data_IF_004839687517
#
_entry.id   IF_004839687517
#
_cell.length_a   1.000
_cell.length_b   1.000
_cell.length_c   1.000
_cell.angle_alpha   90.00
_cell.angle_beta   90.00
_cell.angle_gamma   90.00
#
_symmetry.space_group_name_H-M   'P 1'
#
loop_
_entity.id
_entity.type
_entity.pdbx_description
1 polymer ?
#
# COMPACT_ATOMS: atom_id res chain seq x y z
N UNK A 1 -34.63 -44.45 37.59
CA UNK A 1 -34.33 -43.16 38.20
C UNK A 1 -32.86 -43.22 38.26
N UNK A 2 -32.29 -42.08 37.53
CA UNK A 2 -31.16 -42.05 37.70
C UNK A 2 -30.03 -40.82 36.75
N UNK A 3 -30.46 -39.66 36.93
CA UNK A 3 -29.79 -38.73 35.83
C UNK A 3 -29.51 -38.32 34.94
N UNK A 4 -30.17 -38.24 33.73
CA UNK A 4 -29.40 -37.26 32.72
C UNK A 4 -28.63 -36.15 32.82
N UNK A 5 -27.66 -36.10 32.60
CA UNK A 5 -26.85 -34.47 32.63
C UNK A 5 -25.71 -34.44 31.87
N UNK A 6 -25.75 -33.99 30.56
CA UNK A 6 -25.08 -33.28 29.98
C UNK A 6 -23.70 -33.24 30.19
N UNK A 7 -22.84 -34.04 29.12
CA UNK A 7 -21.39 -33.68 29.00
C UNK A 7 -21.46 -33.13 27.62
N UNK A 8 -21.28 -31.77 27.51
CA UNK A 8 -20.70 -30.89 26.78
C UNK A 8 -20.66 -30.74 25.15
N UNK A 9 -21.85 -30.32 24.50
CA UNK A 9 -21.72 -29.56 23.53
C UNK A 9 -20.36 -28.61 24.13
N UNK A 10 -18.97 -28.88 23.07
CA UNK A 10 -18.33 -27.88 23.06
C UNK A 10 -18.02 -28.05 22.12
N UNK A 11 -19.01 -27.47 21.19
CA UNK A 11 -18.61 -27.27 20.04
C UNK A 11 -18.92 -25.60 20.31
N UNK A 12 -18.34 -24.62 19.08
CA UNK A 12 -18.01 -22.72 19.48
C UNK A 12 -17.16 -22.61 20.16
N UNK A 13 -15.44 -22.68 20.60
CA UNK A 13 -14.42 -21.90 20.95
C UNK A 13 -13.55 -21.92 19.43
N UNK A 14 -13.66 -21.74 18.45
CA UNK A 14 -12.93 -21.60 17.78
C UNK A 14 -13.37 -20.55 16.69
N UNK A 15 -14.38 -19.45 17.29
CA UNK A 15 -14.26 -18.59 17.01
C UNK A 15 -12.74 -17.36 17.52
N UNK A 16 -11.86 -17.94 16.61
CA UNK A 16 -11.21 -16.70 16.76
C UNK A 16 -11.35 -15.06 16.83
N UNK A 17 -10.94 -14.80 17.78
CA UNK A 17 -11.71 -13.39 17.66
C UNK A 17 -10.54 -12.82 16.98
N UNK A 18 -10.45 -12.64 15.73
CA UNK A 18 -9.34 -11.83 14.95
C UNK A 18 -10.14 -9.74 15.14
N UNK A 19 -8.82 -9.93 16.00
CA UNK A 19 -8.63 -8.54 16.76
C UNK A 19 -8.95 -7.69 15.48
N UNK A 20 -9.79 -6.68 15.80
CA UNK A 20 -10.51 -5.36 15.08
C UNK A 20 -9.20 -4.85 14.15
N UNK A 21 -7.99 -4.67 15.04
CA UNK A 21 -6.86 -4.35 14.29
C UNK A 21 -6.24 -5.61 13.02
N UNK A 22 -5.98 -6.90 13.32
CA UNK A 22 -5.90 -7.60 12.53
C UNK A 22 -7.27 -7.85 11.02
N UNK A 23 -8.22 -7.52 11.28
CA UNK A 23 -9.37 -7.12 10.26
C UNK A 23 -8.97 -5.68 9.19
N UNK A 24 -8.54 -4.92 10.15
CA UNK A 24 -8.08 -4.01 9.50
C UNK A 24 -6.80 -3.96 8.65
N UNK A 25 -5.78 -4.88 9.00
CA UNK A 25 -4.50 -4.83 8.44
C UNK A 25 -4.75 -5.54 7.06
N UNK A 26 -5.72 -6.76 7.36
CA UNK A 26 -6.14 -7.64 6.23
C UNK A 26 -6.64 -7.13 5.02
N UNK A 27 -7.64 -6.09 5.84
CA UNK A 27 -8.21 -4.97 4.63
C UNK A 27 -7.29 -4.54 3.98
N UNK A 28 -6.32 -3.76 4.29
CA UNK A 28 -5.18 -3.10 3.63
C UNK A 28 -4.89 -2.96 2.82
N UNK A 29 -4.18 -4.84 3.17
CA UNK A 29 -3.40 -5.69 2.57
C UNK A 29 -4.41 -5.90 1.35
N UNK A 30 -5.08 -6.36 1.26
CA UNK A 30 -6.23 -6.48 -0.05
C UNK A 30 -6.22 -5.32 -1.03
N UNK A 31 -6.46 -4.03 0.04
CA UNK A 31 -6.64 -2.96 -0.75
C UNK A 31 -4.77 -2.71 -1.82
N UNK A 32 -4.00 -3.16 -0.88
CA UNK A 32 -2.82 -2.89 -1.73
C UNK A 32 -2.95 -3.63 -3.01
N UNK A 33 -3.21 -5.66 -2.71
CA UNK A 33 -2.94 -6.62 -3.57
C UNK A 33 -4.22 -6.15 -4.72
N UNK A 34 -5.28 -5.74 -4.45
CA UNK A 34 -6.03 -5.45 -5.45
C UNK A 34 -5.72 -3.98 -6.28
N UNK A 35 -4.73 -3.19 -5.64
CA UNK A 35 -4.09 -2.04 -6.48
C UNK A 35 -2.86 -2.59 -7.43
N UNK A 36 -2.59 -3.20 -7.02
CA UNK A 36 -0.74 -3.96 -7.68
C UNK A 36 -1.52 -4.89 -8.91
N UNK A 37 -2.56 -5.43 -8.45
CA UNK A 37 -3.12 -6.65 -9.86
C UNK A 37 -3.58 -5.78 -10.71
N UNK A 38 -4.50 -4.57 -10.40
CA UNK A 38 -5.19 -3.60 -11.17
C UNK A 38 -4.53 -2.64 -12.46
N UNK A 39 -3.05 -2.39 -11.76
CA UNK A 39 -1.83 -1.74 -12.44
C UNK A 39 -0.83 -2.67 -12.80
N UNK A 40 -0.83 -4.02 -12.53
CA UNK A 40 0.10 -5.18 -13.21
C UNK A 40 1.60 -5.08 -12.21
N UNK A 41 1.10 -4.41 -11.24
CA UNK A 41 2.79 -4.53 -10.28
C UNK A 41 2.89 -5.65 -9.96
N UNK A 42 4.23 -6.63 -9.88
CA UNK A 42 4.51 -7.78 -9.51
C UNK A 42 4.39 -7.60 -7.86
N UNK A 43 5.24 -6.58 -7.36
CA UNK A 43 5.31 -6.37 -6.00
C UNK A 43 5.02 -4.69 -5.61
N UNK A 44 5.05 -4.53 -4.34
CA UNK A 44 5.02 -2.89 -3.79
C UNK A 44 6.25 -2.15 -3.96
N UNK A 45 7.08 -2.78 -4.13
CA UNK A 45 8.84 -2.03 -4.42
C UNK A 45 9.32 -2.47 -5.94
N UNK A 46 8.26 -3.58 -6.52
CA UNK A 46 8.86 -3.89 -7.76
C UNK A 46 8.49 -3.08 -9.11
N UNK A 47 9.37 -2.30 -9.81
CA UNK A 47 8.81 -1.53 -10.87
C UNK A 47 7.75 -2.34 -11.73
N UNK A 48 6.32 -2.16 -12.45
CA UNK A 48 5.59 -3.06 -13.24
C UNK A 48 6.58 -3.37 -13.99
N UNK A 49 6.60 -4.44 -14.66
CA UNK A 49 6.94 -4.78 -16.24
C UNK A 49 6.74 -4.85 -17.10
N UNK A 50 7.66 -3.76 -18.19
CA UNK A 50 6.81 -3.41 -19.47
C UNK A 50 7.10 -4.65 -20.24
N UNK A 51 6.04 -5.19 -20.85
CA UNK A 51 6.36 -6.16 -21.83
C UNK A 51 7.36 -5.51 -22.80
N UNK A 52 8.04 -6.28 -23.05
CA UNK A 52 8.83 -6.27 -24.82
C UNK A 52 8.41 -5.48 -25.71
N UNK A 53 8.61 -4.67 -26.25
CA UNK A 53 7.64 -4.33 -27.52
C UNK A 53 6.21 -3.89 -27.49
N UNK A 54 6.03 -3.35 -26.13
CA UNK A 54 4.83 -2.07 -25.58
C UNK A 54 5.01 -0.94 -26.50
N UNK A 55 4.42 -0.94 -27.71
CA UNK A 55 4.07 0.35 -28.33
C UNK A 55 3.49 1.30 -27.48
N UNK A 56 3.52 1.36 -26.29
CA UNK A 56 2.50 2.60 -25.37
C UNK A 56 4.14 2.72 -24.61
N UNK A 57 4.86 4.05 -24.64
CA UNK A 57 5.80 4.06 -23.48
C UNK A 57 4.96 4.23 -22.10
N UNK A 58 4.89 2.82 -21.29
CA UNK A 58 4.31 3.29 -19.83
C UNK A 58 5.83 2.77 -19.11
N UNK A 59 6.10 4.27 -18.61
CA UNK A 59 7.47 4.04 -17.61
C UNK A 59 7.01 3.16 -16.41
N UNK A 60 8.06 2.43 -16.65
CA UNK A 60 8.33 1.54 -15.67
C UNK A 60 8.64 2.15 -14.27
N UNK A 61 7.01 2.40 -13.80
CA UNK A 61 6.76 3.35 -12.01
C UNK A 61 6.49 2.15 -11.18
N UNK A 62 7.09 2.63 -9.92
CA UNK A 62 6.47 1.44 -8.96
C UNK A 62 5.14 2.32 -8.32
N UNK A 63 4.77 1.58 -7.07
CA UNK A 63 3.66 1.29 -6.97
C UNK A 63 3.40 2.94 -6.49
N UNK A 64 4.52 3.38 -5.83
CA UNK A 64 4.83 4.45 -4.83
C UNK A 64 4.64 5.78 -5.77
N UNK A 65 5.41 5.71 -6.72
CA UNK A 65 5.29 6.98 -8.16
C UNK A 65 4.19 6.64 -8.96
N UNK A 66 3.49 5.76 -9.04
CA UNK A 66 1.85 5.84 -9.20
C UNK A 66 0.82 6.78 -8.79
N UNK A 67 0.99 6.15 -7.31
CA UNK A 67 -0.03 6.83 -6.05
C UNK A 67 0.47 8.44 -5.86
N UNK A 68 1.67 9.06 -5.90
CA UNK A 68 2.24 10.10 -6.48
C UNK A 68 1.42 10.86 -7.53
N UNK A 69 1.75 10.19 -8.72
CA UNK A 69 1.68 10.74 -9.95
C UNK A 69 -0.39 11.35 -9.97
N UNK A 70 -0.98 10.06 -9.19
CA UNK A 70 -2.63 10.08 -9.08
C UNK A 70 -2.30 11.50 -7.91
N UNK A 71 -2.47 11.98 -7.23
CA UNK A 71 -2.39 13.05 -6.18
C UNK A 71 -3.34 12.03 -5.12
N UNK A 72 -3.21 10.70 -4.70
CA UNK A 72 -3.72 9.84 -3.67
C UNK A 72 -3.20 9.65 -2.82
N UNK A 73 -3.26 10.69 -1.32
CA UNK A 73 -2.41 10.29 -0.17
C UNK A 73 -3.12 9.42 0.82
N UNK A 74 -4.35 9.15 0.25
CA UNK A 74 -4.65 7.90 1.21
C UNK A 74 -4.48 6.75 0.38
N UNK A 75 -3.77 6.23 -0.61
CA UNK A 75 -3.60 5.18 -1.31
C UNK A 75 -1.97 5.57 -0.99
N UNK A 76 -1.23 6.76 -0.90
CA UNK A 76 0.51 6.65 -0.59
C UNK A 76 0.38 6.42 0.63
N UNK A 77 -0.29 6.63 1.72
CA UNK A 77 -0.41 6.25 3.04
C UNK A 77 -0.36 4.81 3.51
N UNK A 78 -1.42 4.24 2.48
CA UNK A 78 -1.51 2.93 3.11
C UNK A 78 -0.25 2.21 2.20
N UNK A 79 0.39 2.48 1.18
CA UNK A 79 1.57 1.93 0.49
C UNK A 79 2.72 2.07 1.61
N UNK A 80 2.96 3.43 2.20
CA UNK A 80 4.21 3.61 3.29
C UNK A 80 4.04 2.10 4.14
N UNK A 81 2.85 2.15 5.23
CA UNK A 81 2.75 1.30 5.78
C UNK A 81 2.50 0.10 5.75
N UNK A 82 2.32 0.12 4.36
CA UNK A 82 2.79 -1.59 3.92
C UNK A 82 4.58 -2.20 3.70
N UNK A 83 4.80 -1.09 3.54
CA UNK A 83 6.94 -1.12 3.24
C UNK A 83 6.98 -0.57 2.11
N UNK A 84 6.43 0.82 1.37
CA UNK A 84 6.88 0.70 0.28
C UNK A 84 7.67 2.09 0.67
N UNK A 85 9.13 1.77 -0.20
CA UNK A 85 10.34 2.51 0.22
C UNK A 85 10.03 4.35 -0.24
N UNK A 86 9.44 5.40 0.32
CA UNK A 86 9.65 6.69 -0.24
C UNK A 86 10.44 6.86 -1.11
N UNK A 87 12.05 6.50 -0.45
CA UNK A 87 13.20 7.51 -1.08
C UNK A 87 13.48 6.27 -2.68
N UNK A 88 12.63 5.17 -2.74
CA UNK A 88 13.04 4.28 -4.23
C UNK A 88 13.00 5.41 -5.48
N UNK A 89 13.91 5.02 -6.45
CA UNK A 89 14.02 6.12 -7.47
C UNK A 89 14.06 5.28 -8.87
N UNK A 90 13.55 6.19 -9.75
CA UNK A 90 12.69 5.39 -10.67
C UNK A 90 13.31 6.11 -11.93
N UNK A 91 14.77 5.96 -12.73
CA UNK A 91 15.19 6.86 -13.43
C UNK A 91 15.66 7.74 -13.33
N UNK A 92 15.84 8.21 -11.74
CA UNK A 92 16.57 8.99 -11.07
C UNK A 92 15.41 10.11 -10.60
N UNK A 93 14.36 9.67 -10.41
CA UNK A 93 13.63 10.82 -9.95
C UNK A 93 12.30 9.33 -8.96
N UNK A 94 12.35 10.14 -7.78
CA UNK A 94 11.76 9.57 -6.28
C UNK A 94 9.82 9.88 -6.70
N UNK A 95 9.43 9.53 -5.95
CA UNK A 95 7.60 9.81 -6.13
C UNK A 95 7.68 11.00 -5.20
N UNK A 96 8.41 11.98 -4.41
CA UNK A 96 8.34 12.99 -4.37
C UNK A 96 8.61 14.40 -5.95
N UNK A 97 9.44 13.48 -6.41
CA UNK A 97 9.71 14.77 -7.54
C UNK A 97 8.54 14.61 -8.45
N UNK A 98 8.16 13.53 -8.88
CA UNK A 98 6.72 13.26 -9.20
C UNK A 98 5.48 13.56 -8.98
N UNK A 99 5.23 13.97 -7.44
CA UNK A 99 4.64 14.68 -6.86
C UNK A 99 4.60 16.08 -7.30
N UNK A 100 5.67 16.61 -7.47
CA UNK A 100 6.18 18.05 -7.24
C UNK A 100 5.75 18.52 -8.93
N UNK A 101 6.51 17.61 -10.00
CA UNK A 101 6.10 17.67 -10.97
C UNK A 101 4.69 18.05 -11.87
N UNK A 102 3.57 17.03 -10.79
CA UNK A 102 2.12 17.10 -11.16
C UNK A 102 1.10 17.82 -10.51
N UNK A 103 1.63 18.78 -9.75
CA UNK A 103 1.26 19.33 -8.74
C UNK A 103 0.86 20.66 -9.64
N UNK A 104 -0.34 20.65 -10.09
CA UNK A 104 -1.09 21.58 -10.45
C UNK A 104 -2.21 22.46 -9.62
N UNK A 105 -1.58 23.53 -9.02
CA UNK A 105 -2.64 24.39 -8.31
C UNK A 105 -2.49 23.90 -7.00
N UNK A 106 -1.84 22.96 -6.26
CA UNK A 106 -2.18 22.50 -4.96
C UNK A 106 -2.77 21.17 -5.08
N UNK A 107 -3.00 20.64 -5.90
CA UNK A 107 -3.66 19.09 -6.61
C UNK A 107 -3.01 17.95 -5.70
N UNK A 108 -1.83 18.12 -5.50
CA UNK A 108 -0.93 17.19 -5.01
C UNK A 108 -0.06 17.84 -3.75
N UNK A 109 -0.38 18.53 -2.63
CA UNK A 109 0.04 19.24 -1.52
C UNK A 109 0.00 18.04 -0.52
N UNK A 110 -1.41 17.42 -0.31
CA UNK A 110 -1.31 17.05 0.73
C UNK A 110 -0.05 15.31 0.19
N UNK A 111 -0.26 15.22 -0.83
CA UNK A 111 0.53 13.59 -1.43
C UNK A 111 2.48 14.38 -1.06
N UNK A 112 2.58 15.64 -1.03
CA UNK A 112 3.86 16.00 -1.02
C UNK A 112 4.26 16.30 0.43
N UNK A 113 3.14 16.85 1.44
CA UNK A 113 3.01 16.51 2.57
C UNK A 113 3.84 15.17 3.33
N UNK A 114 2.81 14.19 2.68
CA UNK A 114 3.09 12.64 3.11
C UNK A 114 4.32 12.39 2.61
N UNK A 115 4.99 12.65 1.75
CA UNK A 115 6.33 11.84 1.33
C UNK A 115 7.33 13.02 1.82
N UNK A 116 7.16 14.03 2.29
CA UNK A 116 8.15 14.58 2.83
C UNK A 116 8.35 14.13 4.40
N UNK A 117 6.75 13.91 5.41
CA UNK A 117 6.79 13.73 6.07
C UNK A 117 7.74 11.70 6.28
N UNK A 118 7.38 11.30 5.42
CA UNK A 118 8.05 10.04 5.38
C UNK A 118 9.57 9.62 5.43
N UNK A 119 9.94 10.76 4.15
CA UNK A 119 11.62 10.81 3.91
C UNK A 119 12.22 10.94 5.40
N UNK A 120 11.35 12.60 5.90
CA UNK A 120 12.08 12.82 7.53
C UNK A 120 12.40 11.57 8.45
N UNK A 121 11.11 11.18 8.43
CA UNK A 121 11.45 10.03 9.42
C UNK A 121 12.14 8.94 9.22
N UNK A 122 12.11 8.54 7.93
CA UNK A 122 13.44 7.77 7.32
C UNK A 122 14.79 8.05 8.19
N UNK A 123 15.05 9.18 7.34
CA UNK A 123 16.44 10.12 8.39
C UNK A 123 16.64 10.21 9.30
N UNK A 124 15.73 9.87 10.25
CA UNK A 124 15.62 9.97 11.78
C UNK A 124 15.90 8.78 12.67
N UNK A 125 15.49 7.62 11.64
CA UNK A 125 15.51 6.52 11.88
C UNK A 125 17.15 5.25 11.88
N UNK A 126 18.13 6.05 11.31
CA UNK A 126 19.38 5.94 11.39
C UNK A 126 20.44 6.29 12.16
#
# INVERSE_FOLDING_TARGET
>A
MGRATLLRHASLLSCNEISFEDKLAQLRKELVERYLNKYGFPSINEPREVAEGSRVRMEPLCAIHLAAMKGDPGLLKLLLVEGADPDETFQGYNALDIAEAENQNGSHHDVIEVLKDALRVRTLRL
#
